data_IF_358943983416
#
_entry.id   IF_358943983416
#
_cell.length_a   1.000
_cell.length_b   1.000
_cell.length_c   1.000
_cell.angle_alpha   90.00
_cell.angle_beta   90.00
_cell.angle_gamma   90.00
#
_symmetry.space_group_name_H-M   'P 1'
#
loop_
_entity.id
_entity.type
_entity.pdbx_description
1 polymer ?
#
# COMPACT_ATOMS: atom_id res chain seq x y z
N UNK A 1 12.95 -19.40 -19.69
CA UNK A 1 13.13 -18.98 -18.47
C UNK A 1 13.47 -17.20 -18.78
N UNK A 2 12.36 -16.87 -18.05
CA UNK A 2 12.19 -15.09 -17.98
C UNK A 2 12.97 -14.25 -17.52
N UNK A 3 14.47 -14.59 -17.16
CA UNK A 3 14.91 -14.07 -16.15
C UNK A 3 14.78 -12.51 -16.27
N UNK A 4 15.39 -12.02 -17.65
CA UNK A 4 15.72 -11.24 -17.80
C UNK A 4 14.11 -9.76 -17.69
N UNK A 5 12.94 -10.21 -17.42
CA UNK A 5 11.76 -9.63 -17.22
C UNK A 5 11.71 -9.14 -15.88
N UNK A 6 11.74 -10.79 -15.05
CA UNK A 6 12.47 -10.35 -13.64
C UNK A 6 13.12 -9.06 -13.04
N UNK A 7 14.56 -9.29 -13.76
CA UNK A 7 15.58 -8.11 -13.69
C UNK A 7 14.93 -6.69 -13.88
N UNK A 8 14.03 -6.71 -14.88
CA UNK A 8 13.76 -5.69 -16.02
C UNK A 8 12.61 -4.83 -14.59
N UNK A 9 11.81 -5.61 -13.97
CA UNK A 9 10.68 -5.46 -12.96
C UNK A 9 11.35 -4.94 -12.01
N UNK A 10 12.16 -5.58 -11.03
CA UNK A 10 13.16 -5.35 -9.78
C UNK A 10 13.49 -4.44 -10.23
N UNK A 11 14.55 -3.91 -11.57
CA UNK A 11 14.87 -2.62 -11.59
C UNK A 11 14.65 -1.66 -11.21
N UNK A 12 12.76 -1.92 -12.28
CA UNK A 12 12.04 -0.15 -12.35
C UNK A 12 11.96 0.00 -10.67
N UNK A 13 11.47 -1.40 -10.36
CA UNK A 13 10.55 -1.25 -8.38
C UNK A 13 11.97 -0.41 -7.42
N UNK A 14 12.78 -0.77 -7.68
CA UNK A 14 14.07 -0.37 -7.25
C UNK A 14 14.63 1.43 -7.69
N UNK A 15 14.61 1.91 -9.09
CA UNK A 15 14.56 2.89 -9.59
C UNK A 15 13.34 3.44 -9.37
N UNK A 16 12.39 3.78 -9.59
CA UNK A 16 11.13 4.71 -8.48
C UNK A 16 11.00 4.70 -6.92
N UNK A 17 11.56 3.67 -6.28
CA UNK A 17 11.92 3.59 -5.04
C UNK A 17 13.01 4.55 -4.58
N UNK A 18 14.16 4.65 -5.26
CA UNK A 18 14.90 5.53 -4.68
C UNK A 18 15.42 6.64 -5.65
N UNK A 19 14.73 6.54 -6.21
CA UNK A 19 14.36 8.38 -7.03
C UNK A 19 14.42 9.53 -5.95
N UNK A 20 13.57 9.11 -5.49
CA UNK A 20 13.08 10.54 -4.28
C UNK A 20 14.25 10.83 -3.54
N UNK A 21 15.62 9.55 -2.73
CA UNK A 21 16.47 9.26 -1.88
C UNK A 21 17.45 10.70 -2.40
N UNK A 22 17.10 10.86 -4.04
CA UNK A 22 18.27 11.58 -4.57
C UNK A 22 18.24 13.46 -4.39
N UNK A 23 16.87 13.54 -4.03
CA UNK A 23 16.23 15.13 -3.61
C UNK A 23 16.57 15.05 -1.97
N UNK A 24 16.06 14.29 -1.24
CA UNK A 24 15.95 14.28 0.07
C UNK A 24 17.21 14.41 1.27
N UNK A 25 18.22 14.15 0.32
CA UNK A 25 19.60 13.31 0.75
C UNK A 25 20.16 14.79 1.38
N UNK A 26 20.78 14.94 2.38
CA UNK A 26 21.48 16.42 2.59
C UNK A 26 22.83 16.43 1.83
N UNK A 27 22.42 18.07 0.83
CA UNK A 27 23.27 18.18 -0.13
C UNK A 27 22.93 17.45 -1.79
N UNK A 28 21.55 17.05 -1.73
CA UNK A 28 21.15 16.46 -2.67
C UNK A 28 20.65 17.44 -4.14
N UNK A 29 20.60 17.16 -4.78
CA UNK A 29 20.62 18.10 -5.99
C UNK A 29 19.30 18.22 -6.19
N UNK A 30 18.86 19.71 -6.19
CA UNK A 30 17.80 20.31 -6.58
C UNK A 30 17.18 20.16 -7.52
N UNK A 31 15.92 19.56 -7.66
CA UNK A 31 15.11 18.95 -8.78
C UNK A 31 14.04 20.49 -9.77
N UNK A 32 14.47 20.69 -10.73
CA UNK A 32 13.80 21.53 -11.35
C UNK A 32 12.04 21.07 -11.48
N UNK A 33 11.62 21.98 -11.44
CA UNK A 33 10.02 21.68 -11.59
C UNK A 33 9.72 20.62 -12.89
N UNK A 34 10.25 20.89 -13.75
CA UNK A 34 10.34 19.79 -14.60
C UNK A 34 10.59 18.46 -14.41
N UNK A 35 11.44 18.45 -13.73
CA UNK A 35 11.98 16.83 -13.31
C UNK A 35 10.89 16.63 -12.73
N UNK A 36 10.19 17.48 -11.39
CA UNK A 36 9.66 16.83 -10.16
C UNK A 36 8.31 16.39 -10.67
N UNK A 37 7.81 17.13 -11.75
CA UNK A 37 6.02 16.94 -12.54
C UNK A 37 6.62 15.34 -13.10
N UNK A 38 7.42 15.54 -14.24
CA UNK A 38 7.66 14.08 -14.67
C UNK A 38 8.00 13.21 -13.96
N UNK A 39 8.37 12.76 -12.31
CA UNK A 39 8.47 11.88 -12.00
C UNK A 39 7.32 11.61 -11.31
N UNK A 40 6.64 12.78 -10.71
CA UNK A 40 5.10 12.23 -9.58
C UNK A 40 4.06 11.74 -11.01
N UNK A 41 3.99 12.23 -12.45
CA UNK A 41 3.29 11.67 -13.62
C UNK A 41 3.72 10.15 -13.67
N UNK A 42 4.70 9.96 -14.04
CA UNK A 42 5.63 8.80 -14.39
C UNK A 42 6.09 7.23 -13.44
N UNK A 43 5.89 7.81 -12.08
CA UNK A 43 6.77 6.81 -11.40
C UNK A 43 5.29 6.03 -11.04
N UNK A 44 3.96 5.98 -10.83
CA UNK A 44 2.86 5.41 -10.94
C UNK A 44 2.91 4.35 -12.11
N UNK A 45 3.16 5.08 -13.42
CA UNK A 45 3.08 4.41 -15.02
C UNK A 45 3.78 3.27 -14.41
N UNK A 46 5.46 3.79 -14.37
CA UNK A 46 6.34 2.74 -14.43
C UNK A 46 5.97 1.71 -13.45
N UNK A 47 5.82 2.25 -12.33
CA UNK A 47 5.30 0.92 -11.32
C UNK A 47 4.48 -0.40 -11.39
N UNK A 48 3.30 0.66 -12.20
CA UNK A 48 2.15 -0.34 -12.96
C UNK A 48 2.97 -1.18 -13.80
N UNK A 49 3.83 -0.70 -14.41
CA UNK A 49 4.52 -1.17 -15.72
C UNK A 49 4.94 -3.04 -15.13
N UNK A 50 5.84 -2.65 -13.95
CA UNK A 50 6.41 -3.69 -13.12
C UNK A 50 5.47 -4.36 -12.58
N UNK A 51 4.36 -4.18 -12.16
CA UNK A 51 3.80 -4.60 -11.47
C UNK A 51 3.05 -5.51 -12.82
N UNK A 52 2.81 -5.20 -13.58
CA UNK A 52 1.73 -5.53 -15.01
C UNK A 52 2.59 -6.95 -15.37
N UNK A 53 3.98 -6.83 -15.80
CA UNK A 53 5.02 -7.89 -15.89
C UNK A 53 4.88 -8.99 -14.76
N UNK A 54 5.16 -8.59 -13.43
CA UNK A 54 4.24 -9.85 -12.27
C UNK A 54 3.03 -10.41 -12.32
N UNK A 55 1.90 -10.35 -12.90
CA UNK A 55 0.77 -10.32 -12.83
C UNK A 55 1.02 -11.27 -14.22
N UNK A 56 1.23 -10.63 -15.16
CA UNK A 56 1.45 -11.67 -16.76
C UNK A 56 2.18 -12.93 -16.55
N UNK A 57 3.68 -12.85 -15.62
CA UNK A 57 4.28 -13.86 -15.10
C UNK A 57 3.58 -14.86 -14.03
N UNK A 58 2.44 -14.62 -13.40
CA UNK A 58 1.86 -15.32 -12.49
C UNK A 58 1.26 -15.88 -13.49
N UNK A 59 0.16 -15.81 -14.20
CA UNK A 59 -0.76 -15.93 -15.07
C UNK A 59 -0.48 -17.27 -16.30
N UNK A 60 0.81 -16.82 -16.81
CA UNK A 60 1.46 -17.86 -17.61
C UNK A 60 2.11 -18.58 -17.13
N UNK A 61 2.47 -19.47 -15.77
CA UNK A 61 2.65 -20.19 -15.20
C UNK A 61 4.13 -20.17 -14.61
N UNK A 62 5.00 -18.66 -14.91
CA UNK A 62 6.32 -18.40 -15.08
C UNK A 62 6.39 -17.45 -13.29
N UNK A 63 5.32 -17.70 -12.52
CA UNK A 63 5.48 -16.96 -11.70
C UNK A 63 6.28 -18.05 -10.29
N UNK A 64 6.12 -18.67 -10.74
CA UNK A 64 7.17 -20.02 -9.52
C UNK A 64 6.75 -19.64 -8.03
N UNK A 65 7.64 -19.50 -6.86
CA UNK A 65 7.27 -18.89 -5.54
C UNK A 65 5.90 -17.67 -5.35
N UNK A 66 6.99 -16.64 -6.45
CA UNK A 66 5.74 -15.48 -6.04
C UNK A 66 4.38 -15.98 -6.28
N UNK A 67 4.11 -16.82 -7.27
CA UNK A 67 2.88 -16.99 -7.22
C UNK A 67 1.93 -18.03 -6.33
N UNK A 68 2.74 -18.69 -5.76
CA UNK A 68 2.53 -19.45 -4.49
C UNK A 68 2.34 -18.82 -3.28
N UNK A 69 3.00 -17.92 -3.25
CA UNK A 69 2.61 -16.57 -2.36
C UNK A 69 1.69 -16.05 -2.62
N UNK A 70 1.03 -15.14 -3.66
CA UNK A 70 0.32 -14.68 -4.19
C UNK A 70 -1.30 -15.68 -3.93
N UNK A 71 -1.06 -16.62 -4.36
CA UNK A 71 -2.20 -17.49 -4.05
C UNK A 71 -3.03 -17.74 -2.84
N UNK A 72 -1.63 -17.54 -1.61
CA UNK A 72 -1.83 -17.97 -0.02
C UNK A 72 -3.68 -17.37 0.38
N UNK A 73 -4.26 -18.61 0.89
CA UNK A 73 -5.54 -18.32 1.20
C UNK A 73 -5.69 -17.36 2.47
N UNK A 74 -4.27 -17.43 2.97
CA UNK A 74 -4.42 -16.29 3.69
C UNK A 74 -4.33 -14.63 3.66
N UNK A 75 -4.49 -14.19 2.29
CA UNK A 75 -4.66 -12.83 1.91
C UNK A 75 -6.06 -12.42 1.46
N UNK A 76 -7.01 -13.82 1.50
CA UNK A 76 -8.08 -13.48 1.88
C UNK A 76 -8.39 -12.58 2.33
N UNK A 77 -8.22 -12.79 4.23
CA UNK A 77 -8.77 -11.88 5.13
C UNK A 77 -7.89 -10.91 5.14
N UNK A 78 -6.50 -10.95 5.66
CA UNK A 78 -6.03 -9.89 4.92
C UNK A 78 -6.31 -8.48 3.82
N UNK A 79 -6.64 -8.72 2.95
CA UNK A 79 -7.15 -7.94 1.72
C UNK A 79 -8.07 -7.20 2.30
N UNK A 80 -9.32 -7.73 2.40
CA UNK A 80 -10.32 -7.28 3.40
C UNK A 80 -10.18 -6.43 4.06
N UNK A 81 -9.59 -6.40 5.62
CA UNK A 81 -8.54 -5.59 6.40
C UNK A 81 -7.72 -4.89 5.99
N UNK A 82 -7.17 -4.96 5.17
CA UNK A 82 -6.25 -3.82 4.40
C UNK A 82 -6.93 -2.56 3.59
N UNK A 83 -8.30 -2.90 3.26
CA UNK A 83 -9.05 -2.28 2.63
C UNK A 83 -9.56 -1.37 3.51
N UNK A 84 -10.19 -2.11 4.56
CA UNK A 84 -10.93 -1.12 5.75
C UNK A 84 -9.32 -0.22 6.48
N UNK A 85 -8.63 -0.53 6.45
CA UNK A 85 -7.30 0.20 7.34
C UNK A 85 -7.00 0.97 6.46
N UNK A 86 -6.87 1.09 4.70
CA UNK A 86 -6.90 1.98 3.47
C UNK A 86 -7.76 3.22 3.91
N UNK A 87 -9.19 2.61 4.26
CA UNK A 87 -9.68 4.33 4.46
C UNK A 87 -9.85 4.48 5.93
N UNK A 88 -9.24 4.04 6.94
CA UNK A 88 -9.39 4.77 8.03
C UNK A 88 -7.65 5.41 8.08
N UNK A 89 -6.82 5.06 7.58
CA UNK A 89 -5.46 5.51 7.48
C UNK A 89 -5.00 6.94 7.46
N UNK A 90 -5.59 7.63 6.36
CA UNK A 90 -6.16 8.98 5.92
C UNK A 90 -6.32 9.88 6.99
N UNK A 91 -7.73 9.38 7.66
CA UNK A 91 -8.48 9.89 8.87
C UNK A 91 -7.08 9.86 10.11
N UNK A 92 -6.74 8.98 9.94
CA UNK A 92 -5.45 8.78 11.70
C UNK A 92 -4.37 10.01 11.72
N UNK A 93 -4.18 9.93 10.16
CA UNK A 93 -2.83 10.63 9.69
C UNK A 93 -3.45 12.47 9.89
N UNK A 94 -4.23 12.81 9.31
CA UNK A 94 -5.60 13.70 9.82
C UNK A 94 -5.27 14.24 11.11
N UNK A 95 -5.87 13.37 12.19
CA UNK A 95 -6.32 13.62 13.42
C UNK A 95 -4.87 13.93 13.83
N UNK A 96 -3.97 12.92 13.95
CA UNK A 96 -2.45 13.01 14.18
C UNK A 96 -1.61 14.35 13.93
N UNK A 97 -1.66 15.11 12.26
CA UNK A 97 -1.17 16.06 12.16
C UNK A 97 -2.55 17.50 12.62
N UNK A 98 -3.25 17.38 12.59
CA UNK A 98 -4.38 18.18 13.54
C UNK A 98 -3.74 18.85 15.03
N UNK A 99 -3.69 17.34 15.37
CA UNK A 99 -2.92 17.58 17.18
C UNK A 99 -1.48 17.63 16.93
N UNK A 100 -0.67 18.10 15.90
CA UNK A 100 0.56 18.26 16.36
C UNK A 100 0.81 19.66 16.92
N UNK A 101 1.24 20.05 17.86
CA UNK A 101 1.65 21.41 18.14
C UNK A 101 2.85 21.84 17.65
N UNK A 102 3.72 21.00 17.52
CA UNK A 102 4.99 21.36 17.16
C UNK A 102 6.02 20.79 15.81
N UNK A 103 6.86 21.68 15.82
CA UNK A 103 7.63 21.23 14.56
C UNK A 103 8.01 19.83 14.54
N UNK A 104 8.22 19.04 13.62
CA UNK A 104 8.70 17.49 13.62
C UNK A 104 10.09 17.43 12.91
N UNK A 105 11.58 17.48 13.68
CA UNK A 105 12.65 17.45 12.81
C UNK A 105 13.00 16.35 11.71
N UNK A 106 12.77 16.72 10.71
CA UNK A 106 12.52 15.77 9.59
C UNK A 106 14.08 14.76 9.51
N UNK A 107 14.13 13.85 10.69
CA UNK A 107 15.60 12.85 10.37
C UNK A 107 15.38 11.39 9.38
N UNK A 108 15.91 11.01 9.50
CA UNK A 108 15.68 9.15 8.90
C UNK A 108 14.92 8.62 9.93
N UNK A 109 15.58 8.31 11.19
CA UNK A 109 14.97 8.10 12.09
C UNK A 109 13.69 8.15 12.55
N UNK A 110 13.36 9.45 12.42
CA UNK A 110 12.39 9.94 12.95
C UNK A 110 11.10 9.95 11.77
N UNK A 111 11.35 9.76 10.94
CA UNK A 111 10.57 9.71 9.58
C UNK A 111 10.21 8.01 9.37
N UNK A 112 11.25 6.98 10.54
CA UNK A 112 10.76 5.69 9.91
C UNK A 112 9.92 5.50 11.45
N UNK A 113 10.42 5.89 12.04
CA UNK A 113 9.34 5.97 13.78
C UNK A 113 7.55 6.00 13.73
N UNK A 114 7.41 7.77 12.81
CA UNK A 114 6.54 8.40 12.70
C UNK A 114 5.55 7.13 11.14
N UNK A 115 6.02 6.92 10.79
CA UNK A 115 5.60 5.39 9.66
C UNK A 115 5.52 4.24 10.23
N UNK A 116 6.02 3.82 11.64
CA UNK A 116 5.79 2.54 11.72
C UNK A 116 4.59 2.72 12.64
N UNK A 117 4.50 4.05 13.29
CA UNK A 117 3.52 4.50 14.67
C UNK A 117 2.27 4.76 13.60
N UNK A 118 2.33 5.22 12.63
CA UNK A 118 0.90 5.31 11.51
C UNK A 118 0.41 4.30 11.39
N UNK A 119 1.25 3.12 10.92
CA UNK A 119 1.14 1.81 10.10
C UNK A 119 0.66 1.41 11.07
N UNK A 120 0.89 0.74 12.56
CA UNK A 120 0.80 0.16 13.58
C UNK A 120 -1.04 0.76 14.71
N UNK A 121 -0.72 2.04 14.56
CA UNK A 121 -2.13 2.96 14.69
C UNK A 121 -2.88 2.62 14.21
N UNK A 122 -2.99 2.80 12.30
CA UNK A 122 -3.97 2.62 11.47
C UNK A 122 -4.47 0.81 11.59
N UNK A 123 -3.75 0.15 11.65
CA UNK A 123 -3.78 -1.66 11.69
C UNK A 123 -4.78 -1.75 12.34
N UNK A 124 -3.96 -1.10 13.99
CA UNK A 124 -5.22 -1.25 15.34
C UNK A 124 -6.78 -0.65 14.92
N UNK A 125 -6.67 0.54 14.94
CA UNK A 125 -8.23 1.46 14.65
C UNK A 125 -8.80 0.82 13.37
N UNK A 126 -8.29 -0.32 12.07
CA UNK A 126 -9.09 -0.62 11.63
C UNK A 126 -9.26 -1.92 11.36
N UNK A 127 -8.45 -3.01 12.32
CA UNK A 127 -8.85 -4.00 13.32
C UNK A 127 -10.12 -4.04 14.02
N UNK A 128 -10.15 -2.87 14.86
CA UNK A 128 -11.34 -2.86 16.00
C UNK A 128 -12.56 -2.40 14.88
N UNK A 129 -12.47 -1.32 13.46
CA UNK A 129 -13.83 -1.22 13.39
C UNK A 129 -14.40 -2.50 12.08
N UNK A 130 -13.26 -3.19 11.65
CA UNK A 130 -13.37 -4.71 10.75
C UNK A 130 -14.26 -5.44 12.44
N UNK A 131 -13.83 -5.87 12.77
CA UNK A 131 -14.57 -6.32 14.44
C UNK A 131 -15.75 -6.05 14.52
N UNK A 132 -15.70 -4.36 14.69
CA UNK A 132 -16.92 -3.65 15.88
C UNK A 132 -18.43 -3.57 14.66
N UNK A 133 -17.70 -3.06 13.20
CA UNK A 133 -19.05 -2.83 12.41
C UNK A 133 -19.27 -4.00 11.01
N UNK A 134 -17.85 -4.03 10.63
CA UNK A 134 -18.38 -4.57 9.30
C UNK A 134 -18.69 -6.45 9.75
N UNK A 135 -17.91 -6.82 11.18
CA UNK A 135 -18.43 -8.27 10.85
C UNK A 135 -19.98 -8.31 11.36
N UNK A 136 -20.84 -7.51 12.44
CA UNK A 136 -22.41 -7.34 12.48
C UNK A 136 -23.05 -6.60 11.23
N UNK A 137 -22.40 -6.02 10.75
CA UNK A 137 -22.80 -5.62 9.11
C UNK A 137 -23.10 -6.66 8.19
N UNK A 138 -22.01 -7.31 8.21
CA UNK A 138 -22.29 -8.64 6.93
C UNK A 138 -23.06 -9.75 7.96
N UNK A 139 -23.22 -10.09 9.33
CA UNK A 139 -23.85 -11.20 9.63
C UNK A 139 -25.73 -10.13 9.23
N UNK A 140 -25.94 -9.35 9.82
CA UNK A 140 -27.19 -8.79 9.44
C UNK A 140 -27.59 -8.68 7.82
N UNK A 141 -26.97 -8.61 6.93
CA UNK A 141 -26.94 -8.49 5.66
C UNK A 141 -27.34 -10.29 5.07
N UNK A 142 -26.80 -10.92 5.71
CA UNK A 142 -26.99 -12.10 5.34
C UNK A 142 -27.96 -12.78 5.71
N UNK A 143 -28.64 -12.47 7.04
CA UNK A 143 -29.91 -12.55 7.94
C UNK A 143 -31.38 -11.87 6.90
N UNK A 144 -30.97 -10.56 6.28
CA UNK A 144 -31.83 -9.72 5.57
C UNK A 144 -32.41 -11.02 4.12
N UNK A 145 -31.38 -10.84 3.72
CA UNK A 145 -31.04 -11.80 2.37
C UNK A 145 -31.43 -13.26 2.33
N UNK A 146 -31.63 -14.14 3.59
CA UNK A 146 -32.09 -15.15 3.78
C UNK A 146 -33.68 -15.20 4.21
N UNK A 147 -34.03 -13.89 4.70
CA UNK A 147 -35.26 -13.28 4.40
C UNK A 147 -36.27 -13.02 3.53
N UNK A 148 -35.75 -12.51 2.30
CA UNK A 148 -36.25 -12.44 1.54
C UNK A 148 -36.37 -13.32 0.40
N UNK A 149 -35.64 -14.43 0.78
CA UNK A 149 -36.21 -15.86 -0.17
C UNK A 149 -36.75 -16.69 0.18
N UNK A 150 -37.49 -16.62 1.21
CA UNK A 150 -38.84 -16.96 1.99
C UNK A 150 -40.40 -16.41 1.76
N UNK A 151 -40.16 -15.23 1.33
CA UNK A 151 -41.47 -14.33 1.22
C UNK A 151 -41.57 -14.38 -0.50
#
# INVERSE_FOLDING_TARGET
QNILGWLVSFGLFITVAYTPFTKNREGGFPWTSVESAVYEAMSHVVWAVAISWVIFACTQGYGGVINWVLSWRGFLPLSRLSFVVYLIHPVVMVLFIYNKQVLVYMNTFEMAYMFLGHLIMSYAVGLLFCVGVERPFIRLLKLLKTRGRKS
#
